data_IF_195033037173
#
_entry.id   IF_195033037173
#
_cell.length_a   1.000
_cell.length_b   1.000
_cell.length_c   1.000
_cell.angle_alpha   90.00
_cell.angle_beta   90.00
_cell.angle_gamma   90.00
#
_symmetry.space_group_name_H-M   'P 1'
#
loop_
_entity.id
_entity.type
_entity.pdbx_description
1 polymer ?
#
# COMPACT_ATOMS: atom_id res chain seq x y z
N UNK A 1 14.88 -22.38 19.77
CA UNK A 1 15.82 -22.12 18.28
C UNK A 1 16.92 -23.33 18.07
N UNK A 2 16.64 -23.48 16.56
CA UNK A 2 18.47 -24.39 16.32
C UNK A 2 19.84 -22.73 15.75
N UNK A 3 20.05 -22.50 16.44
CA UNK A 3 21.12 -20.90 16.63
C UNK A 3 22.71 -21.45 15.56
N UNK A 4 22.32 -23.23 15.47
CA UNK A 4 23.23 -23.68 14.19
C UNK A 4 23.17 -23.75 13.05
N UNK A 5 24.46 -23.65 12.29
CA UNK A 5 24.40 -23.31 10.62
C UNK A 5 23.67 -24.59 10.24
N UNK A 6 23.58 -25.50 10.77
CA UNK A 6 23.26 -27.05 10.13
C UNK A 6 21.65 -27.58 10.83
N UNK A 7 21.15 -28.55 10.46
CA UNK A 7 19.53 -28.81 10.84
C UNK A 7 19.52 -29.67 11.80
N UNK A 8 19.42 -29.60 13.16
CA UNK A 8 18.99 -30.97 13.94
C UNK A 8 18.16 -31.56 13.60
N UNK A 9 18.37 -32.48 13.83
CA UNK A 9 17.08 -33.69 13.71
C UNK A 9 16.85 -34.44 15.02
N UNK A 10 16.20 -34.92 15.50
CA UNK A 10 15.46 -35.89 16.90
C UNK A 10 14.40 -36.83 16.16
N UNK A 11 14.73 -38.04 16.89
CA UNK A 11 13.40 -38.63 16.71
C UNK A 11 12.86 -39.01 17.94
N UNK A 12 11.20 -39.01 17.88
CA UNK A 12 10.43 -38.79 19.30
C UNK A 12 10.08 -40.10 18.66
N UNK A 13 10.46 -41.35 20.11
CA UNK A 13 9.77 -42.87 19.70
C UNK A 13 8.58 -42.95 21.16
N UNK A 14 7.27 -43.53 20.64
CA UNK A 14 6.31 -43.62 21.38
C UNK A 14 6.51 -45.30 21.47
N UNK A 15 6.48 -45.80 23.11
CA UNK A 15 6.25 -47.15 23.24
C UNK A 15 5.47 -47.35 24.00
N UNK A 16 4.60 -48.33 23.36
CA UNK A 16 2.93 -48.49 24.32
C UNK A 16 2.90 -49.92 24.45
N UNK A 17 2.71 -50.36 25.91
CA UNK A 17 2.76 -51.91 25.97
C UNK A 17 1.45 -52.30 26.56
N UNK A 18 0.83 -53.49 26.40
CA UNK A 18 -0.52 -53.51 27.15
C UNK A 18 -0.50 -54.52 28.29
N UNK A 19 -1.55 -54.90 28.85
CA UNK A 19 -1.59 -55.44 29.94
C UNK A 19 -1.21 -56.76 29.81
N UNK A 20 -0.99 -57.32 28.67
CA UNK A 20 -0.72 -58.90 27.97
C UNK A 20 0.96 -58.88 27.93
N UNK A 21 1.81 -57.92 27.94
CA UNK A 21 2.81 -57.69 27.50
C UNK A 21 3.29 -57.28 25.90
N UNK A 22 2.18 -57.18 25.49
CA UNK A 22 2.54 -57.06 23.45
C UNK A 22 2.69 -55.23 23.69
N UNK A 23 4.05 -55.02 22.73
CA UNK A 23 4.53 -53.72 22.91
C UNK A 23 4.42 -53.05 21.23
N UNK A 24 3.99 -52.34 21.14
CA UNK A 24 4.08 -51.58 20.06
C UNK A 24 4.62 -49.90 20.23
N UNK A 25 5.78 -49.64 18.90
CA UNK A 25 6.20 -48.58 18.59
C UNK A 25 6.11 -47.59 17.44
N UNK A 26 6.10 -46.20 17.55
CA UNK A 26 5.91 -45.52 16.72
C UNK A 26 6.74 -44.47 16.99
N UNK A 27 7.50 -44.16 15.69
CA UNK A 27 8.53 -43.16 15.56
C UNK A 27 8.29 -42.04 14.56
N UNK A 28 8.27 -40.89 14.89
CA UNK A 28 8.56 -39.40 14.43
C UNK A 28 9.98 -38.64 14.33
N UNK A 29 10.42 -38.62 12.97
CA UNK A 29 11.60 -37.73 12.81
C UNK A 29 11.61 -36.04 12.50
N UNK A 30 11.76 -35.38 13.65
CA UNK A 30 11.48 -33.80 13.75
C UNK A 30 13.26 -33.49 13.21
N UNK A 31 12.68 -32.51 12.10
CA UNK A 31 14.17 -32.11 11.67
C UNK A 31 13.51 -30.15 12.24
N UNK A 32 14.71 -30.00 12.87
CA UNK A 32 14.71 -28.27 12.84
C UNK A 32 15.69 -27.94 12.42
N UNK A 33 15.20 -26.49 11.16
CA UNK A 33 16.36 -25.59 10.36
C UNK A 33 16.73 -25.03 11.32
N UNK A 34 18.15 -24.65 10.86
CA UNK A 34 18.60 -23.38 11.27
C UNK A 34 17.52 -22.18 11.40
N UNK A 35 17.83 -21.20 12.47
CA UNK A 35 17.33 -19.66 12.55
C UNK A 35 18.02 -18.80 11.50
N UNK A 36 17.07 -18.34 10.48
CA UNK A 36 17.77 -17.46 9.77
C UNK A 36 18.58 -16.20 9.85
N UNK A 37 19.69 -16.05 9.77
CA UNK A 37 20.45 -14.97 9.87
C UNK A 37 19.96 -13.46 9.47
N UNK A 38 20.12 -12.64 10.20
CA UNK A 38 19.57 -11.08 9.69
C UNK A 38 20.51 -10.57 8.40
N UNK A 39 19.76 -10.01 7.41
CA UNK A 39 20.23 -9.35 6.14
C UNK A 39 19.72 -7.83 6.27
N UNK A 40 20.38 -6.84 5.53
CA UNK A 40 19.61 -5.75 5.83
C UNK A 40 18.71 -5.48 4.21
N UNK A 41 18.40 -4.51 4.05
CA UNK A 41 17.89 -4.11 2.72
C UNK A 41 18.12 -3.96 1.59
N UNK A 42 19.34 -3.62 2.02
CA UNK A 42 19.84 -3.28 0.92
C UNK A 42 20.72 -4.40 0.03
N UNK A 43 20.97 -5.22 0.95
CA UNK A 43 21.79 -6.72 0.64
C UNK A 43 20.77 -7.47 -0.11
N UNK A 44 18.84 -7.09 0.16
CA UNK A 44 18.27 -8.11 -0.63
C UNK A 44 17.77 -7.44 -1.99
N UNK A 45 17.65 -6.23 -1.84
CA UNK A 45 17.52 -5.84 -3.17
C UNK A 45 19.15 -5.57 -4.09
N UNK A 46 20.04 -6.19 -3.76
CA UNK A 46 21.12 -7.10 -4.38
C UNK A 46 20.82 -7.99 -4.54
N UNK A 47 20.18 -8.60 -4.56
CA UNK A 47 19.71 -10.17 -4.79
C UNK A 47 19.19 -10.14 -6.36
N UNK A 48 19.74 -11.18 -7.19
CA UNK A 48 18.88 -11.56 -8.36
C UNK A 48 17.45 -11.64 -7.94
N UNK A 49 16.60 -11.49 -9.10
CA UNK A 49 15.31 -11.48 -8.64
C UNK A 49 15.34 -13.31 -9.35
N UNK A 50 14.24 -13.73 -8.28
CA UNK A 50 13.74 -15.14 -8.10
C UNK A 50 13.40 -15.79 -6.62
N UNK A 51 13.42 -16.63 -6.99
CA UNK A 51 13.55 -17.26 -5.23
C UNK A 51 14.45 -17.41 -4.51
N UNK A 52 13.62 -17.23 -3.15
CA UNK A 52 15.05 -16.69 -2.43
C UNK A 52 15.11 -18.14 -1.68
N UNK A 53 16.57 -18.64 -1.57
CA UNK A 53 16.68 -20.07 -1.40
C UNK A 53 17.74 -19.69 -0.22
N UNK A 54 18.10 -18.22 0.46
CA UNK A 54 19.00 -17.95 1.76
C UNK A 54 18.40 -18.07 2.88
N UNK A 55 18.65 -18.73 3.93
CA UNK A 55 17.97 -18.71 4.95
C UNK A 55 18.45 -17.54 6.06
N UNK A 56 17.77 -15.81 5.24
CA UNK A 56 17.74 -15.05 5.87
C UNK A 56 16.55 -14.20 6.33
N UNK A 57 16.60 -13.15 7.48
CA UNK A 57 15.21 -12.57 7.58
C UNK A 57 15.66 -11.23 7.24
N UNK A 58 14.70 -10.23 7.52
CA UNK A 58 14.73 -8.81 7.51
C UNK A 58 13.71 -8.38 8.43
N UNK A 59 14.30 -7.34 9.01
CA UNK A 59 13.94 -6.57 9.99
C UNK A 59 13.00 -5.09 9.91
N UNK A 60 11.56 -4.74 9.68
CA UNK A 60 11.44 -3.93 9.20
C UNK A 60 10.03 -3.07 9.67
N UNK A 61 9.21 -2.08 10.07
CA UNK A 61 8.05 -1.94 10.05
C UNK A 61 6.80 -1.78 9.08
N UNK A 62 5.72 -2.26 9.24
CA UNK A 62 4.79 -2.22 8.25
C UNK A 62 3.81 -0.80 8.60
N UNK A 63 3.95 -0.32 7.53
CA UNK A 63 3.87 1.06 7.13
C UNK A 63 2.12 1.20 6.12
N UNK A 64 1.10 -0.03 5.60
CA UNK A 64 0.51 -0.08 4.96
C UNK A 64 -0.64 -0.90 6.14
N UNK A 65 -2.00 -0.72 5.93
CA UNK A 65 -3.55 -1.40 6.95
C UNK A 65 -4.19 -1.82 5.64
N UNK A 66 -4.58 -2.79 5.51
CA UNK A 66 -5.30 -3.73 5.26
C UNK A 66 -6.94 -2.90 5.39
N UNK A 67 -6.78 -2.86 6.44
CA UNK A 67 -8.52 -2.13 6.85
C UNK A 67 -8.91 -0.51 6.81
N UNK A 68 -7.66 0.13 6.12
CA UNK A 68 -7.52 1.34 5.19
C UNK A 68 -8.66 0.92 3.70
N UNK A 69 -8.52 0.05 3.13
CA UNK A 69 -9.23 -0.43 1.91
C UNK A 69 -8.25 0.78 1.16
N UNK A 70 -7.19 1.15 1.18
CA UNK A 70 -6.25 1.51 -0.18
C UNK A 70 -5.05 1.43 0.18
N UNK A 71 -4.60 -0.27 0.29
CA UNK A 71 -3.47 -0.57 0.33
C UNK A 71 -2.72 -0.67 -0.91
N UNK A 72 -3.42 -1.34 -2.26
CA UNK A 72 -3.27 -1.26 -3.54
C UNK A 72 -4.48 -0.73 -4.80
N UNK A 73 -3.70 -0.18 -5.55
CA UNK A 73 -4.77 0.19 -6.85
C UNK A 73 -5.42 -0.69 -7.15
N UNK A 74 -6.71 -0.07 -7.48
CA UNK A 74 -7.93 -0.91 -7.94
C UNK A 74 -7.40 -1.69 -9.37
N UNK A 75 -7.48 -2.84 -9.44
CA UNK A 75 -6.82 -3.21 -10.69
C UNK A 75 -7.79 -3.17 -12.26
N UNK A 76 -7.22 -2.98 -13.05
CA UNK A 76 -7.41 -2.29 -14.24
C UNK A 76 -8.67 -3.65 -15.40
N UNK A 77 -9.43 -4.20 -14.53
CA UNK A 77 -10.32 -4.22 -15.14
C UNK A 77 -11.59 -3.69 -15.99
N UNK A 78 -11.51 -4.40 -16.51
CA UNK A 78 -12.71 -3.25 -17.81
C UNK A 78 -13.97 -2.57 -16.73
N UNK A 79 -14.04 -2.60 -15.72
CA UNK A 79 -14.73 -2.18 -14.39
C UNK A 79 -13.84 -2.01 -13.17
N UNK A 80 -13.71 -0.58 -12.53
CA UNK A 80 -12.91 -0.37 -11.56
C UNK A 80 -13.13 -0.83 -10.76
N UNK A 81 -13.12 -2.38 -10.12
CA UNK A 81 -13.51 -2.77 -8.88
C UNK A 81 -12.51 -2.82 -7.88
N UNK A 82 -12.47 -2.37 -6.40
CA UNK A 82 -11.89 -2.28 -5.35
C UNK A 82 -11.60 -4.37 -5.65
N UNK A 83 -10.07 -4.83 -5.81
CA UNK A 83 -9.78 -6.38 -5.48
C UNK A 83 -9.61 -5.83 -3.65
N UNK A 84 -10.91 -6.36 -3.16
CA UNK A 84 -10.23 -6.78 -1.76
C UNK A 84 -9.25 -7.27 -1.72
N UNK A 85 -9.55 -8.70 -1.91
CA UNK A 85 -8.53 -10.06 -2.04
C UNK A 85 -7.04 -9.33 -2.09
N UNK A 86 -6.63 -8.78 -3.03
CA UNK A 86 -5.45 -7.98 -2.83
C UNK A 86 -4.88 -7.25 -2.34
N UNK A 87 -6.05 -5.91 -1.69
CA UNK A 87 -5.75 -5.14 -0.65
C UNK A 87 -5.24 -6.18 0.33
N UNK A 88 -6.06 -7.03 1.06
CA UNK A 88 -5.84 -7.61 2.36
C UNK A 88 -4.90 -8.44 2.09
N UNK A 89 -4.15 -8.96 1.10
CA UNK A 89 -2.77 -9.62 1.38
C UNK A 89 -1.66 -8.94 0.63
N UNK A 90 -1.81 -7.79 1.17
CA UNK A 90 -0.68 -6.87 0.47
C UNK A 90 -0.23 -5.88 1.64
N UNK A 91 0.89 -5.87 1.46
CA UNK A 91 1.39 -5.02 2.49
C UNK A 91 2.86 -4.36 2.38
N UNK A 92 3.15 -3.12 3.00
CA UNK A 92 4.66 -2.52 2.54
C UNK A 92 5.02 -2.29 3.99
N UNK A 93 6.31 -2.75 3.96
CA UNK A 93 7.25 -2.57 5.01
C UNK A 93 8.47 -1.82 4.77
N UNK A 94 8.77 -1.10 5.62
CA UNK A 94 9.96 -0.21 5.53
C UNK A 94 11.40 -0.52 5.96
N UNK A 95 12.13 -0.55 6.07
CA UNK A 95 13.64 -0.61 6.77
C UNK A 95 13.80 0.09 7.83
N UNK A 96 14.29 -0.35 8.96
CA UNK A 96 14.26 0.22 10.68
C UNK A 96 14.67 1.78 10.54
N UNK A 97 15.32 2.12 9.39
CA UNK A 97 15.87 3.85 9.19
C UNK A 97 15.14 4.51 8.61
N UNK A 98 14.28 3.76 7.97
CA UNK A 98 12.77 4.46 6.82
C UNK A 98 13.82 4.30 5.40
N UNK A 99 14.92 4.17 4.94
CA UNK A 99 15.54 4.35 3.82
C UNK A 99 14.95 3.63 2.80
N UNK A 100 14.50 2.14 2.65
CA UNK A 100 14.50 1.14 1.71
C UNK A 100 12.52 0.73 2.00
N UNK A 101 11.96 0.41 1.03
CA UNK A 101 10.61 -0.55 1.04
C UNK A 101 10.74 -1.37 0.21
N UNK A 102 9.94 -2.61 0.73
CA UNK A 102 9.50 -3.16 0.24
C UNK A 102 8.08 -3.46 -0.15
N UNK A 103 7.05 -3.66 -1.47
CA UNK A 103 5.98 -4.65 -1.39
C UNK A 103 5.97 -6.08 -0.90
N UNK A 104 5.05 -6.72 0.45
CA UNK A 104 4.80 -7.70 0.13
C UNK A 104 3.20 -8.56 -0.28
N UNK A 105 3.99 -9.44 -0.56
CA UNK A 105 2.61 -10.35 -1.13
C UNK A 105 2.31 -11.85 -0.67
N UNK A 106 1.51 -11.81 0.41
CA UNK A 106 1.15 -13.19 0.79
C UNK A 106 0.48 -13.90 0.29
N UNK A 107 0.22 -15.05 0.40
CA UNK A 107 -0.63 -15.52 -0.29
C UNK A 107 -1.84 -16.75 -0.20
N UNK A 108 -1.98 -15.77 0.95
CA UNK A 108 -3.99 -15.49 1.58
C UNK A 108 -3.94 -14.16 2.35
N UNK A 109 -5.05 -13.21 2.75
CA UNK A 109 -5.53 -12.54 3.18
C UNK A 109 -5.21 -12.62 5.52
N UNK A 110 -5.26 -13.97 5.44
CA UNK A 110 -4.81 -15.01 6.37
C UNK A 110 -3.50 -14.89 6.98
N UNK A 111 -2.73 -15.15 5.73
CA UNK A 111 -1.39 -14.47 6.33
C UNK A 111 -0.39 -13.51 6.58
N UNK A 112 -1.19 -12.30 6.59
CA UNK A 112 -0.97 -11.11 6.38
C UNK A 112 -1.64 -10.30 7.62
N UNK A 113 -1.20 -11.26 8.98
CA UNK A 113 -1.06 -10.81 10.16
C UNK A 113 -0.66 -9.46 10.97
N UNK A 114 0.45 -9.24 10.36
CA UNK A 114 1.36 -7.80 11.16
C UNK A 114 0.30 -6.89 10.88
N UNK A 115 0.32 -5.78 12.43
CA UNK A 115 -0.96 -4.76 11.97
C UNK A 115 0.06 -3.98 11.75
N UNK A 116 -0.55 -2.96 11.10
CA UNK A 116 0.27 -1.82 11.13
C UNK A 116 1.19 -0.71 11.84
N UNK A 117 2.76 -0.47 11.69
CA UNK A 117 3.23 0.25 12.55
C UNK A 117 3.94 -1.04 13.56
N UNK A 118 3.54 -1.96 13.20
CA UNK A 118 4.65 -3.22 13.93
C UNK A 118 5.96 -3.65 13.38
N UNK A 119 7.19 -3.35 14.12
CA UNK A 119 8.25 -4.07 13.29
C UNK A 119 7.60 -5.44 13.65
N UNK A 120 8.31 -5.86 12.46
CA UNK A 120 8.48 -7.46 11.98
C UNK A 120 9.89 -8.18 11.85
N UNK A 121 10.27 -9.42 11.68
CA UNK A 121 11.22 -9.75 11.66
C UNK A 121 10.69 -10.74 10.44
N UNK A 122 10.79 -11.10 9.18
CA UNK A 122 10.51 -11.53 7.95
C UNK A 122 11.01 -12.62 7.65
N UNK A 123 11.14 -14.22 7.88
CA UNK A 123 12.23 -14.87 6.50
C UNK A 123 11.21 -14.82 4.99
N UNK A 124 12.35 -14.70 4.71
CA UNK A 124 13.04 -14.77 2.92
C UNK A 124 13.28 -16.02 2.60
N UNK A 125 13.17 -17.12 3.20
CA UNK A 125 13.44 -18.33 2.95
C UNK A 125 12.03 -19.00 2.12
N UNK A 126 12.06 -19.17 1.08
CA UNK A 126 11.00 -19.69 -0.07
C UNK A 126 10.14 -19.03 -0.93
N UNK A 127 10.30 -17.40 -0.50
CA UNK A 127 9.64 -16.41 -1.27
C UNK A 127 10.33 -16.13 -2.12
N UNK A 128 9.90 -15.08 -3.47
CA UNK A 128 10.63 -14.61 -4.45
C UNK A 128 10.27 -13.24 -4.60
N UNK A 129 11.62 -12.46 -4.43
CA UNK A 129 12.20 -11.15 -5.19
C UNK A 129 11.67 -11.37 -6.51
N UNK A 130 10.81 -10.00 -6.54
CA UNK A 130 10.60 -9.29 -7.73
C UNK A 130 11.17 -8.23 -8.02
N UNK A 131 11.66 -7.59 -9.31
CA UNK A 131 12.34 -6.36 -9.78
C UNK A 131 11.51 -5.22 -10.69
N UNK A 132 10.97 -4.74 -10.39
CA UNK A 132 10.51 -3.44 -12.09
C UNK A 132 11.79 -2.29 -11.62
N UNK A 133 12.13 -1.95 -12.82
CA UNK A 133 13.62 -1.41 -13.15
C UNK A 133 12.68 0.17 -13.74
N UNK A 134 11.85 0.56 -13.83
CA UNK A 134 11.31 1.86 -13.85
C UNK A 134 9.91 2.32 -13.43
N UNK A 135 9.66 3.07 -12.54
CA UNK A 135 10.82 3.14 -11.15
C UNK A 135 11.49 1.57 -10.74
N UNK A 136 12.64 1.78 -10.42
CA UNK A 136 13.53 0.68 -9.61
C UNK A 136 12.29 0.23 -8.20
N UNK A 137 11.53 -0.77 -8.25
CA UNK A 137 10.76 -0.75 -7.16
C UNK A 137 10.45 -2.46 -6.95
N UNK A 138 10.82 -2.95 -5.53
CA UNK A 138 10.93 -4.71 -5.14
C UNK A 138 9.22 -5.10 -4.53
N UNK A 139 9.24 -6.38 -4.90
CA UNK A 139 8.33 -6.72 -4.13
C UNK A 139 8.85 -8.53 -4.06
N UNK A 140 8.41 -8.50 -2.89
CA UNK A 140 8.55 -10.50 -2.24
C UNK A 140 7.35 -10.81 -1.94
N UNK A 141 7.25 -12.19 -2.81
CA UNK A 141 5.77 -12.66 -3.17
C UNK A 141 5.73 -14.44 -2.93
N UNK A 142 4.60 -14.68 -2.32
CA UNK A 142 4.92 -16.64 -2.29
C UNK A 142 5.06 -16.13 -0.29
N UNK A 143 4.66 -15.39 0.28
CA UNK A 143 4.36 -14.91 1.48
C UNK A 143 3.80 -15.55 2.25
N UNK A 144 3.68 -16.77 3.29
CA UNK A 144 2.80 -16.33 4.28
C UNK A 144 2.76 -16.77 6.34
N UNK A 145 2.07 -16.76 6.72
CA UNK A 145 2.10 -16.83 8.13
C UNK A 145 3.00 -17.43 8.55
N UNK A 146 3.98 -18.25 8.39
CA UNK A 146 5.00 -19.35 8.72
C UNK A 146 6.44 -18.10 8.40
N UNK A 147 6.15 -16.93 7.36
CA UNK A 147 7.18 -16.50 7.10
C UNK A 147 8.09 -15.01 7.93
N UNK A 148 6.60 -15.16 8.98
CA UNK A 148 6.53 -14.24 9.88
C UNK A 148 7.06 -14.56 11.12
N UNK A 149 8.30 -14.27 12.09
CA UNK A 149 8.88 -14.98 12.73
C UNK A 149 8.93 -14.53 14.06
N UNK A 150 8.53 -13.08 13.94
CA UNK A 150 8.36 -12.25 15.14
C UNK A 150 7.74 -10.92 14.98
N UNK A 151 6.80 -10.82 15.76
CA UNK A 151 5.66 -9.36 15.60
C UNK A 151 5.98 -8.33 16.89
N UNK A 152 6.60 -7.43 16.76
CA UNK A 152 6.19 -6.12 18.23
C UNK A 152 4.72 -5.96 18.28
N UNK A 153 4.15 -5.04 19.83
CA UNK A 153 3.13 -4.45 19.26
C UNK A 153 3.04 -2.90 17.92
N UNK A 154 2.40 -2.46 18.00
CA UNK A 154 2.51 -1.49 16.95
C UNK A 154 2.84 -0.31 17.76
N UNK A 155 3.44 0.41 17.44
CA UNK A 155 4.10 1.75 17.82
C UNK A 155 4.62 2.76 16.44
N UNK A 156 3.45 3.78 16.58
CA UNK A 156 3.38 4.82 15.59
C UNK A 156 5.10 5.84 15.61
N UNK A 157 5.23 5.99 16.83
CA UNK A 157 6.48 6.93 17.43
C UNK A 157 7.68 6.51 17.02
N UNK A 158 7.95 5.09 17.14
CA UNK A 158 9.10 4.63 16.45
C UNK A 158 9.01 4.76 14.81
N UNK A 159 8.14 4.82 13.96
CA UNK A 159 8.51 5.33 12.60
C UNK A 159 9.30 6.34 12.19
N UNK A 160 10.10 5.98 11.07
CA UNK A 160 11.13 7.07 11.00
C UNK A 160 10.56 7.56 9.51
N UNK A 161 9.66 8.59 9.73
CA UNK A 161 9.06 8.94 8.25
C UNK A 161 9.72 10.47 8.37
N UNK A 162 10.13 10.21 6.94
CA UNK A 162 10.88 11.10 5.85
C UNK A 162 10.29 12.45 5.44
N UNK A 163 11.04 13.75 5.86
CA UNK A 163 9.99 14.97 5.25
C UNK A 163 10.57 14.99 4.00
N UNK A 164 9.54 15.31 2.91
CA UNK A 164 10.06 15.89 1.62
C UNK A 164 9.57 16.57 0.74
N UNK A 165 10.06 17.33 -0.52
CA UNK A 165 9.54 17.80 -0.99
C UNK A 165 8.72 17.33 -2.61
N UNK A 166 7.80 16.94 -3.19
CA UNK A 166 8.16 16.31 -4.31
C UNK A 166 9.10 16.18 -5.15
N UNK A 167 9.87 17.18 -5.43
CA UNK A 167 11.32 17.60 -5.87
C UNK A 167 12.09 16.07 -5.24
N UNK A 168 12.31 15.98 -4.14
CA UNK A 168 12.81 14.92 -3.31
C UNK A 168 12.52 13.66 -3.44
N UNK A 169 11.78 13.04 -4.07
CA UNK A 169 11.33 11.31 -4.12
C UNK A 169 11.83 11.14 -4.70
N UNK A 170 12.56 9.98 -4.54
CA UNK A 170 13.54 9.08 -5.26
C UNK A 170 13.14 7.36 -5.24
N UNK A 171 13.42 6.82 -6.57
CA UNK A 171 12.83 5.12 -6.37
C UNK A 171 13.37 4.64 -4.99
N UNK A 172 13.90 5.18 -4.27
CA UNK A 172 14.07 4.47 -2.97
C UNK A 172 13.31 5.37 -1.65
N UNK A 173 12.60 5.62 -1.92
CA UNK A 173 11.02 6.12 -1.61
C UNK A 173 9.85 5.10 -1.29
N UNK A 174 9.83 3.99 -2.94
CA UNK A 174 8.97 3.57 -2.88
C UNK A 174 8.69 2.42 -1.88
N UNK A 175 7.42 2.52 -1.64
CA UNK A 175 6.88 1.60 -0.46
C UNK A 175 7.73 1.72 0.90
N UNK A 176 8.03 3.21 0.83
CA UNK A 176 8.06 3.60 2.70
C UNK A 176 7.21 4.68 2.87
N UNK A 177 6.89 5.41 4.20
CA UNK A 177 6.35 6.40 4.83
C UNK A 177 6.68 7.87 4.60
N UNK A 178 6.10 8.70 3.99
CA UNK A 178 6.61 10.17 3.64
C UNK A 178 6.08 10.75 4.29
N UNK A 179 6.28 12.02 4.52
CA UNK A 179 5.47 13.18 4.88
C UNK A 179 6.22 14.69 3.53
N UNK A 180 5.38 14.27 2.76
CA UNK A 180 5.76 15.34 1.55
C UNK A 180 4.43 16.88 1.83
N UNK A 181 5.88 17.47 1.82
CA UNK A 181 5.36 18.80 2.48
C UNK A 181 5.32 19.87 1.47
N UNK A 182 4.53 21.07 1.46
CA UNK A 182 4.23 21.80 0.54
C UNK A 182 3.44 21.79 -0.94
N UNK A 183 1.75 20.73 -0.16
CA UNK A 183 1.31 20.17 -0.87
C UNK A 183 -0.24 20.83 -0.83
N UNK A 184 -0.95 21.24 -2.35
CA UNK A 184 -2.00 21.38 -2.77
C UNK A 184 -3.01 20.47 -3.73
N UNK A 185 -4.27 20.27 -3.41
CA UNK A 185 -4.98 19.62 -4.23
C UNK A 185 -5.45 20.35 -5.25
N UNK A 186 -5.00 20.12 -6.58
CA UNK A 186 -5.31 21.05 -7.53
C UNK A 186 -7.02 20.96 -8.59
N UNK A 187 -8.15 20.03 -7.84
CA UNK A 187 -9.02 19.82 -7.58
C UNK A 187 -9.62 20.43 -6.11
N UNK A 188 -10.19 21.51 -6.48
CA UNK A 188 -10.90 22.57 -5.18
C UNK A 188 -12.12 21.94 -4.57
N UNK A 189 -12.92 21.39 -5.69
CA UNK A 189 -14.44 21.27 -5.30
C UNK A 189 -14.19 19.21 -5.20
N UNK A 190 -15.31 18.73 -4.57
CA UNK A 190 -15.12 17.71 -4.91
C UNK A 190 -14.96 16.05 -3.47
N UNK A 191 -14.92 14.93 -4.03
CA UNK A 191 -14.53 14.19 -2.78
C UNK A 191 -13.10 13.46 -3.25
N UNK A 192 -12.58 12.53 -2.61
CA UNK A 192 -11.09 12.08 -2.70
C UNK A 192 -11.76 10.75 -4.15
N UNK A 193 -12.81 10.10 -3.71
CA UNK A 193 -13.36 9.65 -4.86
C UNK A 193 -14.42 9.99 -5.22
N UNK A 194 -15.40 9.47 -6.26
CA UNK A 194 -16.47 9.63 -6.45
C UNK A 194 -17.61 7.94 -6.31
N UNK A 195 -17.20 7.07 -6.02
CA UNK A 195 -17.40 5.80 -5.78
C UNK A 195 -18.00 5.62 -4.57
N UNK A 196 -19.11 4.32 -4.38
CA UNK A 196 -19.62 4.37 -3.45
C UNK A 196 -20.01 2.71 -3.51
N UNK A 197 -19.42 1.98 -2.96
CA UNK A 197 -19.93 0.31 -3.12
C UNK A 197 -21.28 0.03 -3.27
N UNK A 198 -21.79 -0.93 -4.25
CA UNK A 198 -22.75 -1.23 -4.45
C UNK A 198 -23.50 -0.10 -4.89
N UNK A 199 -23.51 0.89 -5.29
CA UNK A 199 -24.14 1.84 -6.09
C UNK A 199 -24.06 1.97 -7.48
N UNK A 200 -25.60 2.44 -8.10
CA UNK A 200 -25.45 2.19 -9.41
C UNK A 200 -25.46 3.28 -9.61
N UNK A 201 -24.89 3.50 -10.76
CA UNK A 201 -25.09 5.00 -11.29
C UNK A 201 -26.55 5.50 -12.19
N UNK A 202 -27.03 4.49 -12.76
CA UNK A 202 -28.40 4.95 -13.08
C UNK A 202 -29.64 5.85 -11.95
N UNK A 203 -29.35 5.29 -10.59
CA UNK A 203 -29.76 5.76 -9.79
C UNK A 203 -29.42 7.19 -9.39
N UNK A 204 -28.56 7.53 -10.12
CA UNK A 204 -27.63 9.04 -9.61
C UNK A 204 -27.72 9.97 -11.32
N UNK A 205 -27.55 11.01 -10.91
CA UNK A 205 -27.63 12.33 -11.84
C UNK A 205 -26.98 11.90 -12.93
N UNK A 206 -26.22 11.33 -12.94
CA UNK A 206 -25.33 10.83 -14.25
C UNK A 206 -26.16 9.71 -14.96
N UNK A 207 -26.25 10.09 -15.98
CA UNK A 207 -27.48 8.94 -16.99
C UNK A 207 -26.03 8.11 -17.50
N UNK A 208 -24.92 8.43 -17.72
CA UNK A 208 -23.82 6.98 -18.59
C UNK A 208 -23.57 5.66 -17.93
N UNK A 209 -25.00 5.20 -17.32
CA UNK A 209 -24.55 3.90 -16.93
C UNK A 209 -25.95 3.10 -16.77
N UNK A 210 -25.47 1.96 -16.77
CA UNK A 210 -27.06 0.93 -16.74
C UNK A 210 -26.76 0.23 -15.69
N UNK A 211 -28.07 -0.08 -14.91
CA UNK A 211 -28.04 -0.42 -13.69
C UNK A 211 -27.42 -2.12 -13.57
N UNK A 212 -26.63 -2.64 -14.55
CA UNK A 212 -25.86 -3.64 -14.49
C UNK A 212 -24.53 -3.41 -14.85
N UNK A 213 -24.14 -2.37 -14.97
CA UNK A 213 -22.51 -1.32 -15.28
C UNK A 213 -22.24 -0.16 -14.10
N UNK A 214 -22.49 -0.51 -13.05
CA UNK A 214 -22.07 0.36 -12.18
C UNK A 214 -20.63 1.09 -12.98
N UNK A 215 -20.83 2.49 -13.32
CA UNK A 215 -19.29 3.29 -13.41
C UNK A 215 -18.93 3.65 -12.09
N UNK A 216 -17.83 2.80 -12.08
CA UNK A 216 -16.97 4.00 -10.96
C UNK A 216 -16.37 5.21 -11.14
N UNK A 217 -16.12 6.19 -10.65
CA UNK A 217 -15.44 7.55 -11.11
C UNK A 217 -13.76 7.35 -10.32
N UNK A 218 -13.15 6.34 -10.40
CA UNK A 218 -11.94 6.13 -9.59
C UNK A 218 -10.92 7.95 -10.24
N UNK A 219 -10.56 8.61 -9.99
CA UNK A 219 -10.06 9.85 -10.11
C UNK A 219 -9.34 9.94 -9.13
N UNK A 220 -7.83 9.20 -9.86
CA UNK A 220 -6.97 9.87 -8.92
C UNK A 220 -6.84 11.31 -9.11
N UNK A 221 -6.56 11.94 -7.53
CA UNK A 221 -6.57 13.68 -7.54
C UNK A 221 -5.11 13.56 -7.63
N UNK A 222 -4.97 15.48 -8.00
CA UNK A 222 -3.63 15.92 -8.58
C UNK A 222 -3.06 16.57 -7.68
N UNK A 223 -2.13 16.41 -6.74
CA UNK A 223 -1.18 17.48 -5.85
C UNK A 223 -0.10 18.08 -6.74
N UNK A 224 -0.23 19.46 -6.65
CA UNK A 224 1.36 20.24 -6.26
C UNK A 224 1.83 20.74 -5.35
N UNK A 225 2.98 21.22 -5.70
CA UNK A 225 3.80 21.79 -5.00
C UNK A 225 4.01 24.08 -5.10
N UNK A 226 4.30 24.39 -4.21
CA UNK A 226 4.53 25.81 -4.35
C UNK A 226 5.81 26.16 -5.81
N UNK A 227 6.21 24.97 -6.48
CA UNK A 227 7.21 25.29 -7.28
C UNK A 227 6.47 24.67 -8.47
N UNK A 228 5.30 24.26 -8.43
CA UNK A 228 4.62 24.11 -9.73
C UNK A 228 4.73 22.24 -10.28
N UNK A 229 5.97 21.57 -9.74
CA UNK A 229 5.66 20.11 -9.48
C UNK A 229 4.23 19.46 -8.81
N UNK A 230 4.11 18.48 -10.01
CA UNK A 230 2.60 17.45 -9.22
C UNK A 230 2.99 16.00 -8.82
N UNK A 231 2.33 15.58 -8.31
CA UNK A 231 2.01 14.22 -7.98
C UNK A 231 0.84 13.56 -8.05
N UNK A 232 -0.08 12.25 -8.05
CA UNK A 232 -1.07 12.01 -7.75
C UNK A 232 -1.24 11.67 -6.57
N UNK A 233 -2.15 11.28 -6.01
CA UNK A 233 -2.89 10.95 -4.30
C UNK A 233 -3.84 9.62 -5.19
N UNK A 234 -3.55 8.66 -4.43
CA UNK A 234 -4.99 7.55 -4.83
C UNK A 234 -5.51 7.01 -3.87
N UNK A 235 -6.69 7.16 -4.18
CA UNK A 235 -7.89 6.49 -3.05
C UNK A 235 -8.51 5.80 -3.73
N UNK A 236 -8.47 4.63 -3.08
CA UNK A 236 -9.58 3.51 -3.71
C UNK A 236 -11.07 4.02 -3.43
N UNK A 237 -11.87 3.32 -4.26
CA UNK A 237 -13.11 3.35 -3.84
C UNK A 237 -13.82 2.77 -3.38
N UNK A 238 -13.15 1.88 -2.18
CA UNK A 238 -13.53 1.33 -0.75
C UNK A 238 -12.73 1.90 -0.04
N UNK A 239 -12.09 3.04 0.37
CA UNK A 239 -11.46 3.65 1.55
C UNK A 239 -12.53 4.46 2.33
N UNK A 240 -12.55 4.15 3.99
CA UNK A 240 -13.64 4.65 4.60
C UNK A 240 -14.20 6.06 4.33
N UNK A 241 -12.67 7.02 3.66
CA UNK A 241 -12.72 8.38 3.66
C UNK A 241 -13.01 8.94 2.50
N UNK A 242 -13.19 8.11 1.54
CA UNK A 242 -13.74 8.30 0.08
C UNK A 242 -14.98 9.26 -0.14
N UNK A 243 -15.79 9.58 -1.14
CA UNK A 243 -17.28 10.36 -0.57
C UNK A 243 -18.07 8.94 0.26
N UNK A 244 -18.76 10.00 1.19
CA UNK A 244 -19.61 8.81 1.97
C UNK A 244 -21.37 8.62 1.48
N UNK A 245 -21.16 7.95 1.64
CA UNK A 245 -23.36 8.17 0.96
C UNK A 245 -23.93 6.79 1.73
N UNK A 246 -24.62 6.95 2.92
CA UNK A 246 -25.81 6.19 3.47
C UNK A 246 -26.79 5.73 2.11
N UNK A 247 -27.05 5.27 1.57
CA UNK A 247 -27.98 4.74 0.76
C UNK A 247 -27.76 5.57 -0.77
N UNK A 248 -28.98 5.91 -0.65
CA UNK A 248 -29.04 7.53 -2.28
C UNK A 248 -28.96 8.51 -1.46
N UNK A 249 -28.33 8.95 -0.55
CA UNK A 249 -28.15 10.17 -0.11
C UNK A 249 -26.57 10.17 0.18
N UNK A 250 -26.30 11.22 -0.62
CA UNK A 250 -24.81 11.44 -1.20
C UNK A 250 -24.81 12.07 -0.25
N UNK A 251 -23.85 11.71 1.14
CA UNK A 251 -23.15 12.73 1.97
C UNK A 251 -22.38 13.38 1.09
N UNK A 252 -22.07 14.81 0.97
CA UNK A 252 -21.28 15.80 0.31
C UNK A 252 -20.34 16.55 0.85
N UNK A 253 -20.21 15.77 2.69
CA UNK A 253 -19.65 16.57 3.69
C UNK A 253 -18.21 16.18 3.28
N UNK A 254 -17.93 15.09 2.62
CA UNK A 254 -16.71 14.34 2.96
C UNK A 254 -15.74 14.82 1.43
N UNK A 255 -15.35 16.10 1.37
CA UNK A 255 -14.75 17.05 0.10
C UNK A 255 -13.13 16.92 0.69
N UNK A 256 -12.60 17.04 -0.21
CA UNK A 256 -10.84 17.20 -0.57
C UNK A 256 -10.72 18.57 0.37
N UNK A 257 -9.46 18.31 1.28
CA UNK A 257 -9.18 19.69 2.04
C UNK A 257 -8.84 20.99 0.75
N UNK A 258 -8.87 22.21 1.05
CA UNK A 258 -8.63 23.43 0.58
C UNK A 258 -7.71 24.36 0.29
N UNK A 259 -6.91 23.52 1.43
CA UNK A 259 -5.59 24.56 1.57
C UNK A 259 -4.18 23.75 1.37
N UNK A 260 -3.40 24.66 1.82
CA UNK A 260 -2.22 24.07 1.45
C UNK A 260 -2.14 23.02 2.66
N UNK A 261 -0.46 22.42 2.50
CA UNK A 261 -0.24 21.55 3.75
C UNK A 261 1.26 20.37 3.75
N UNK A 262 0.62 19.59 4.81
CA UNK A 262 1.74 18.06 4.90
C UNK A 262 0.57 17.07 4.38
N UNK A 263 1.22 16.06 3.08
CA UNK A 263 0.72 14.34 2.99
C UNK A 263 1.37 13.88 3.69
N UNK A 264 1.00 13.01 4.61
CA UNK A 264 1.62 12.02 4.86
C UNK A 264 1.04 10.36 4.81
N UNK A 265 2.09 9.88 3.70
CA UNK A 265 1.61 8.96 2.83
C UNK A 265 2.42 8.00 2.38
N UNK A 266 2.20 6.34 2.17
CA UNK A 266 3.22 5.80 1.44
C UNK A 266 3.42 6.30 -0.22
N UNK A 267 4.54 6.32 -0.40
CA UNK A 267 5.73 6.66 -1.57
C UNK A 267 4.65 4.82 -2.74
N UNK A 268 4.05 4.75 -3.61
CA UNK A 268 3.76 3.92 -4.78
C UNK A 268 4.12 4.64 -5.89
N UNK A 269 4.24 3.24 -6.71
CA UNK A 269 4.73 3.41 -8.20
C UNK A 269 3.88 2.45 -9.12
N UNK A 270 2.42 2.65 -8.70
CA UNK A 270 1.36 1.75 -9.54
C UNK A 270 1.28 2.70 -11.03
N UNK A 271 0.79 1.23 -11.99
CA UNK A 271 0.61 1.35 -13.34
C UNK A 271 -1.02 0.90 -13.45
N UNK A 272 -1.62 2.20 -12.99
CA UNK A 272 -2.81 2.73 -13.56
C UNK A 272 -3.38 2.72 -14.49
N UNK A 273 -4.06 1.67 -15.19
CA UNK A 273 -4.63 1.86 -16.44
C UNK A 273 -5.44 2.98 -17.09
N UNK A 274 -4.52 3.45 -18.29
CA UNK A 274 -4.95 4.73 -18.73
C UNK A 274 -6.30 4.87 -19.18
N UNK A 275 -7.13 4.04 -19.14
CA UNK A 275 -8.90 4.44 -19.41
C UNK A 275 -9.17 5.54 -19.90
N UNK A 276 -8.26 6.65 -18.93
CA UNK A 276 -8.70 8.10 -18.74
C UNK A 276 -7.87 9.20 -18.74
N UNK A 277 -6.39 8.54 -17.84
CA UNK A 277 -5.18 9.33 -17.36
C UNK A 277 -4.50 9.85 -17.99
N UNK A 278 -3.77 8.61 -18.58
CA UNK A 278 -2.79 8.47 -19.08
C UNK A 278 -1.66 7.60 -18.20
N UNK A 279 -0.45 8.65 -18.07
CA UNK A 279 0.61 8.04 -17.02
C UNK A 279 0.20 9.03 -15.89
N UNK A 280 0.04 8.47 -14.82
CA UNK A 280 0.38 9.02 -13.62
C UNK A 280 1.71 9.63 -12.88
N UNK A 281 2.38 10.01 -13.75
CA UNK A 281 3.89 9.89 -13.00
C UNK A 281 4.79 9.12 -12.49
N UNK A 282 5.45 9.15 -12.40
CA UNK A 282 6.61 7.99 -11.33
C UNK A 282 6.31 7.59 -10.31
N UNK A 283 5.75 8.62 -9.16
CA UNK A 283 5.42 8.38 -8.24
C UNK A 283 4.03 8.82 -7.73
N UNK A 284 3.39 8.25 -7.01
CA UNK A 284 2.38 8.29 -6.19
C UNK A 284 2.10 8.85 -4.82
N UNK A 285 1.35 9.17 -4.10
CA UNK A 285 1.10 9.12 -2.49
C UNK A 285 -0.32 8.20 -2.74
N UNK A 286 0.05 7.67 -1.47
CA UNK A 286 -1.49 6.54 -0.91
C UNK A 286 -1.57 6.92 0.79
N UNK A 287 -2.22 7.71 1.12
CA UNK A 287 -2.51 7.22 2.68
C UNK A 287 -3.50 6.65 3.21
N UNK A 288 -3.16 6.01 4.44
CA UNK A 288 -4.26 4.71 4.85
C UNK A 288 -5.39 5.43 5.85
N UNK A 289 -4.97 7.13 6.25
CA UNK A 289 -6.21 7.37 6.87
C UNK A 289 -7.02 8.96 6.12
N UNK A 290 -7.92 9.30 6.24
CA UNK A 290 -7.96 10.84 6.11
C UNK A 290 -6.80 12.26 6.61
N UNK A 291 -6.67 11.63 8.21
CA UNK A 291 -5.92 12.77 8.68
C UNK A 291 -4.39 12.67 8.94
N UNK A 292 -4.21 11.53 7.59
CA UNK A 292 -2.97 11.59 6.95
C UNK A 292 -2.49 12.93 5.77
N UNK A 293 -3.49 13.49 5.51
CA UNK A 293 -3.99 14.85 4.72
C UNK A 293 -4.60 15.70 5.23
N UNK A 294 -2.94 16.37 5.29
CA UNK A 294 -3.06 17.59 6.37
C UNK A 294 -2.79 18.85 5.70
N UNK A 295 -3.99 18.65 4.86
CA UNK A 295 -3.78 20.00 4.05
C UNK A 295 -4.36 21.49 4.53
N UNK A 296 -4.44 21.82 5.74
CA UNK A 296 -5.33 23.39 6.39
C UNK A 296 -4.59 24.55 6.67
N UNK A 297 -3.25 24.50 5.51
CA UNK A 297 -2.23 26.22 5.68
C UNK A 297 -2.95 26.42 4.66
N UNK A 298 -2.75 28.11 4.77
CA UNK A 298 -3.44 28.86 3.46
C UNK A 298 -3.09 28.27 2.11
N UNK A 299 -4.14 28.39 1.18
CA UNK A 299 -3.33 28.10 -0.60
C UNK A 299 -2.58 29.05 -0.97
N UNK A 300 -1.39 28.07 -1.71
CA UNK A 300 -0.39 28.60 -2.34
C UNK A 300 -0.94 30.03 -3.06
N UNK A 301 -1.71 30.02 -4.16
CA UNK A 301 -2.91 30.73 -5.00
C UNK A 301 -3.53 31.48 -4.35
N UNK A 302 -3.83 32.88 -4.42
CA UNK A 302 -4.85 33.19 -4.63
C UNK A 302 -6.03 33.46 -5.27
N UNK A 303 -5.40 33.21 -6.57
CA UNK A 303 -6.31 33.10 -7.96
C UNK A 303 -6.72 31.39 -8.06
N UNK A 304 -8.25 31.38 -7.10
CA UNK A 304 -8.98 30.76 -7.54
C UNK A 304 -9.46 30.30 -9.30
N UNK A 305 -8.77 29.38 -9.99
CA UNK A 305 -8.95 29.38 -11.60
C UNK A 305 -10.81 28.67 -11.34
N UNK A 306 -11.54 29.65 -11.26
CA UNK A 306 -12.88 28.73 -11.16
C UNK A 306 -12.94 28.14 -12.64
N UNK A 307 -13.11 26.54 -12.32
CA UNK A 307 -13.68 26.07 -13.60
C UNK A 307 -15.02 25.87 -13.58
N UNK A 308 -15.57 27.00 -14.61
CA UNK A 308 -17.26 26.75 -15.15
C UNK A 308 -17.18 25.78 -16.05
N UNK A 309 -17.90 24.89 -15.63
CA UNK A 309 -18.24 23.60 -16.51
C UNK A 309 -19.05 24.17 -17.84
N UNK A 310 -19.72 25.26 -17.50
CA UNK A 310 -20.83 26.05 -18.17
C UNK A 310 -20.17 27.12 -19.70
N UNK A 311 -18.61 27.35 -19.43
CA UNK A 311 -18.18 27.94 -19.97
C UNK A 311 -17.52 27.09 -20.95
N UNK A 312 -18.23 26.48 -21.85
CA UNK A 312 -17.36 25.64 -23.08
C UNK A 312 -16.17 26.37 -23.86
N UNK A 313 -15.82 27.27 -23.23
CA UNK A 313 -14.18 27.70 -23.94
C UNK A 313 -13.51 27.51 -23.66
N UNK A 314 -12.85 26.59 -24.93
CA UNK A 314 -11.94 25.68 -25.00
C UNK A 314 -10.08 26.42 -24.74
N UNK A 315 -10.36 27.94 -24.22
CA UNK A 315 -9.18 28.75 -24.49
C UNK A 315 -9.07 29.12 -23.48
N UNK A 316 -8.73 28.86 -22.09
CA UNK A 316 -8.03 28.74 -20.59
C UNK A 316 -7.76 27.74 -20.19
N UNK A 317 -6.32 27.26 -21.20
CA UNK A 317 -4.99 27.15 -20.61
C UNK A 317 -4.71 27.82 -19.39
N UNK A 318 -4.61 28.12 -18.19
CA UNK A 318 -3.70 28.54 -17.59
C UNK A 318 -2.56 29.05 -18.02
N UNK A 319 -1.65 30.00 -18.28
CA UNK A 319 -0.42 30.16 -18.58
C UNK A 319 -0.31 30.14 -17.00
N UNK A 320 0.69 28.74 -16.99
CA UNK A 320 1.51 28.91 -15.67
C UNK A 320 2.49 29.56 -15.86
N UNK A 321 2.32 30.87 -14.37
CA UNK A 321 2.59 32.38 -14.99
C UNK A 321 4.69 31.83 -14.66
N UNK A 322 5.27 32.49 -15.41
CA UNK A 322 6.72 32.32 -15.50
C UNK A 322 7.02 33.24 -13.93
#
# INVERSE_FOLDING_TARGET
KNEGSEPRTATIRLNFTDEHGNSVSASCKITQKPYPTAADFAAVRALTPGEITLQQYIEGYIVSDPDSKNVVSSPQTKQFFFDRGENDRTAYIESLDGKWGFCLKFASSEDNTPARFSKVRLSLNGATLEKKNSPECYTITGLTAANILETSTPDEFKIPVKTKTIGELTDDDIFTLVSVTNLEIMCKDGAYTNCTDGYSFKDNINPIGTATAPRWDVAPLMCYDNTGRTIYMLTNTAAPWRRFSSGRDLDFNSVVPQGSGTFRGIVVADDVAPIRFGDLGRYQLRAMTAEEIALTDEPFSKTVVEWNWNDRKTDLIPEIGE
#
